data_IF_165329154004
#
_entry.id   IF_165329154004
#
_cell.length_a   1.000
_cell.length_b   1.000
_cell.length_c   1.000
_cell.angle_alpha   90.00
_cell.angle_beta   90.00
_cell.angle_gamma   90.00
#
_symmetry.space_group_name_H-M   'P 1'
#
loop_
_entity.id
_entity.type
_entity.pdbx_description
1 polymer ?
#
# COMPACT_ATOMS: atom_id res chain seq x y z
N UNK A 1 6.21 -58.81 -7.65
CA UNK A 1 5.19 -58.48 -7.51
C UNK A 1 5.32 -56.95 -6.72
N UNK A 2 5.97 -56.52 -5.72
CA UNK A 2 6.07 -56.00 -5.10
C UNK A 2 6.78 -54.00 -6.03
N UNK A 3 7.05 -54.18 -6.76
CA UNK A 3 7.62 -53.25 -7.77
C UNK A 3 6.49 -52.65 -8.69
N UNK A 4 5.36 -53.54 -9.18
CA UNK A 4 4.17 -53.24 -9.64
C UNK A 4 3.30 -52.33 -8.66
N UNK A 5 3.43 -53.09 -7.73
CA UNK A 5 2.40 -52.40 -6.75
C UNK A 5 2.67 -50.70 -5.79
N UNK A 6 3.91 -50.51 -5.60
CA UNK A 6 4.84 -49.50 -5.17
C UNK A 6 4.42 -48.40 -6.60
N UNK A 7 4.75 -48.80 -8.06
CA UNK A 7 4.61 -47.57 -9.46
C UNK A 7 2.99 -47.37 -9.15
N UNK A 8 2.04 -48.26 -8.69
CA UNK A 8 0.77 -47.96 -8.81
C UNK A 8 0.35 -46.87 -7.66
N UNK A 9 0.78 -47.51 -6.10
CA UNK A 9 0.93 -46.26 -5.75
C UNK A 9 1.37 -44.79 -5.38
N UNK A 10 2.78 -44.78 -5.87
CA UNK A 10 3.42 -43.30 -6.55
C UNK A 10 2.49 -43.03 -7.52
N UNK A 11 1.57 -43.86 -8.36
CA UNK A 11 0.67 -42.92 -9.78
C UNK A 11 -0.61 -42.47 -8.85
N UNK A 12 -0.99 -43.14 -8.22
CA UNK A 12 -2.29 -42.70 -7.29
C UNK A 12 -1.88 -41.39 -6.63
N UNK A 13 -0.72 -41.50 -5.74
CA UNK A 13 -0.30 -40.30 -5.28
C UNK A 13 -0.22 -38.96 -6.25
N UNK A 14 0.85 -39.02 -8.03
CA UNK A 14 0.60 -38.11 -8.59
C UNK A 14 -0.75 -37.95 -9.31
N UNK A 15 -1.64 -38.52 -9.81
CA UNK A 15 -2.84 -38.15 -9.77
C UNK A 15 -3.84 -37.57 -8.53
N UNK A 16 -3.45 -37.76 -7.31
CA UNK A 16 -4.56 -36.91 -6.73
C UNK A 16 -3.83 -35.80 -6.47
N UNK A 17 -2.03 -35.32 -6.54
CA UNK A 17 -1.74 -33.97 -6.99
C UNK A 17 -2.06 -33.27 -8.03
N UNK A 18 -2.30 -34.42 -9.21
CA UNK A 18 -3.27 -33.33 -10.35
C UNK A 18 -4.51 -33.03 -10.41
N UNK A 19 -5.38 -33.79 -9.80
CA UNK A 19 -6.49 -33.50 -9.26
C UNK A 19 -6.63 -32.41 -8.40
N UNK A 20 -6.13 -32.38 -7.40
CA UNK A 20 -5.64 -31.02 -6.74
C UNK A 20 -5.32 -29.45 -7.42
N UNK A 21 -4.55 -29.73 -8.27
CA UNK A 21 -4.26 -29.00 -9.13
C UNK A 21 -5.35 -28.59 -9.98
N UNK A 22 -6.24 -29.31 -10.26
CA UNK A 22 -7.51 -28.63 -11.24
C UNK A 22 -6.86 -29.74 -12.77
N UNK A 23 -6.15 -30.29 -12.83
CA UNK A 23 -6.01 -31.39 -13.65
C UNK A 23 -7.20 -32.62 -13.99
N UNK A 24 -7.61 -32.87 -14.51
CA UNK A 24 -8.64 -34.12 -14.75
C UNK A 24 -8.64 -34.51 -16.28
N UNK A 25 -9.17 -36.23 -16.49
CA UNK A 25 -8.81 -36.70 -17.55
C UNK A 25 -7.53 -37.79 -18.00
N UNK A 26 -6.97 -37.76 -17.10
CA UNK A 26 -6.33 -39.31 -17.47
C UNK A 26 -6.31 -40.50 -16.94
N UNK A 27 -6.16 -40.99 -17.85
CA UNK A 27 -7.15 -42.22 -17.53
C UNK A 27 -5.47 -43.70 -17.51
N UNK A 28 -5.34 -43.55 -15.93
CA UNK A 28 -4.14 -44.64 -15.84
C UNK A 28 -2.67 -44.82 -16.25
N UNK A 29 -2.24 -45.31 -15.28
CA UNK A 29 -0.15 -45.30 -15.40
C UNK A 29 0.01 -45.52 -16.93
N UNK A 30 -0.50 -46.75 -17.52
CA UNK A 30 -0.12 -47.03 -18.85
C UNK A 30 -0.65 -45.65 -19.89
N UNK A 31 -1.00 -44.58 -19.76
CA UNK A 31 -0.75 -43.15 -20.73
C UNK A 31 0.63 -42.70 -20.41
N UNK A 32 1.46 -43.06 -19.39
CA UNK A 32 2.82 -42.44 -19.45
C UNK A 32 4.06 -42.31 -20.48
N UNK A 33 3.49 -42.17 -21.97
CA UNK A 33 4.93 -42.65 -22.58
C UNK A 33 5.52 -41.52 -23.10
N UNK A 34 6.45 -41.00 -23.07
CA UNK A 34 7.36 -39.82 -24.12
C UNK A 34 6.57 -40.00 -25.54
N UNK A 35 6.51 -41.25 -26.55
CA UNK A 35 5.72 -40.99 -27.21
C UNK A 35 4.75 -40.77 -27.39
N UNK A 36 3.77 -40.79 -25.96
CA UNK A 36 2.32 -40.97 -25.93
C UNK A 36 1.86 -39.30 -26.07
N UNK A 37 0.87 -39.05 -27.28
CA UNK A 37 0.72 -37.41 -27.07
C UNK A 37 -0.05 -36.37 -25.64
N UNK A 38 -0.94 -37.68 -25.01
CA UNK A 38 -0.87 -37.04 -23.94
C UNK A 38 -0.81 -37.14 -22.53
N UNK A 39 0.49 -37.21 -22.58
CA UNK A 39 1.64 -37.13 -21.27
C UNK A 39 2.62 -35.96 -21.88
N UNK A 40 2.69 -35.96 -23.23
CA UNK A 40 3.69 -34.29 -23.32
C UNK A 40 2.27 -33.34 -23.60
N UNK A 41 1.17 -33.20 -24.09
CA UNK A 41 0.15 -32.07 -23.24
C UNK A 41 0.56 -32.23 -22.06
N UNK A 42 0.21 -33.05 -20.98
CA UNK A 42 0.18 -33.10 -19.33
C UNK A 42 1.34 -31.87 -18.98
N UNK A 43 3.05 -32.63 -19.90
CA UNK A 43 3.86 -31.68 -19.20
C UNK A 43 3.79 -30.46 -19.89
N UNK A 44 3.53 -29.99 -20.93
CA UNK A 44 3.31 -28.94 -21.33
C UNK A 44 2.29 -27.66 -21.06
N UNK A 45 1.43 -28.43 -20.60
CA UNK A 45 0.20 -27.51 -19.75
C UNK A 45 0.26 -27.30 -18.24
N UNK A 46 1.35 -28.13 -17.56
CA UNK A 46 2.09 -27.48 -16.23
C UNK A 46 3.44 -27.03 -16.63
N UNK A 47 3.95 -26.82 -17.01
CA UNK A 47 5.03 -25.81 -18.39
C UNK A 47 4.75 -24.61 -18.09
N UNK A 48 3.57 -24.43 -19.09
CA UNK A 48 2.85 -23.33 -19.38
C UNK A 48 2.30 -22.17 -18.08
N UNK A 49 1.71 -23.24 -17.43
CA UNK A 49 1.20 -22.98 -16.16
C UNK A 49 2.47 -22.42 -15.39
N UNK A 50 3.25 -22.79 -15.05
CA UNK A 50 4.51 -22.49 -14.37
C UNK A 50 5.15 -21.39 -14.85
N UNK A 51 5.06 -20.94 -16.29
CA UNK A 51 5.18 -19.74 -17.36
C UNK A 51 4.61 -18.87 -16.77
N UNK A 52 2.86 -18.64 -16.48
CA UNK A 52 2.15 -17.80 -16.67
C UNK A 52 2.01 -17.29 -14.81
N UNK A 53 2.85 -18.51 -13.78
CA UNK A 53 3.03 -18.03 -12.54
C UNK A 53 4.33 -16.98 -12.26
N UNK A 54 4.76 -17.32 -13.37
CA UNK A 54 6.44 -16.49 -12.96
C UNK A 54 7.35 -17.35 -12.50
N UNK A 55 7.60 -18.41 -12.75
CA UNK A 55 8.74 -19.72 -12.24
C UNK A 55 9.99 -19.61 -12.89
N UNK A 56 9.71 -19.09 -14.45
CA UNK A 56 10.61 -19.51 -15.45
C UNK A 56 10.86 -17.49 -16.03
N UNK A 57 12.51 -17.55 -15.25
CA UNK A 57 13.20 -16.30 -15.36
C UNK A 57 13.61 -15.94 -16.85
N UNK A 58 13.89 -17.01 -18.19
CA UNK A 58 14.31 -17.21 -18.98
C UNK A 58 13.45 -16.83 -19.86
N UNK A 59 12.34 -16.95 -19.85
CA UNK A 59 11.01 -16.69 -20.91
C UNK A 59 10.49 -15.31 -20.64
N UNK A 60 11.13 -14.38 -19.69
CA UNK A 60 10.70 -12.86 -19.62
C UNK A 60 11.93 -12.07 -20.11
N UNK A 61 12.99 -12.82 -20.69
CA UNK A 61 14.09 -11.76 -21.14
C UNK A 61 14.47 -12.34 -22.72
N UNK A 62 14.28 -13.34 -23.19
CA UNK A 62 14.59 -14.04 -24.18
C UNK A 62 13.34 -15.08 -24.56
N UNK A 63 12.32 -14.67 -25.88
CA UNK A 63 11.23 -15.72 -26.52
C UNK A 63 11.57 -17.01 -26.20
N UNK A 64 11.95 -17.26 -25.24
CA UNK A 64 12.30 -18.71 -25.49
C UNK A 64 11.43 -19.37 -25.38
N UNK A 65 11.30 -20.72 -26.93
CA UNK A 65 10.46 -21.19 -26.66
C UNK A 65 9.26 -22.26 -25.99
N UNK A 66 7.88 -21.99 -25.80
CA UNK A 66 7.79 -22.89 -24.37
C UNK A 66 7.10 -24.20 -24.80
N UNK A 67 7.39 -24.90 -23.74
CA UNK A 67 7.16 -26.28 -24.20
C UNK A 67 6.27 -26.60 -25.28
N UNK A 68 5.67 -27.01 -26.05
CA UNK A 68 4.82 -26.87 -26.96
C UNK A 68 4.06 -28.13 -27.18
N UNK A 69 2.26 -27.88 -27.00
CA UNK A 69 1.62 -28.86 -26.40
C UNK A 69 1.39 -29.86 -28.05
N UNK A 70 1.69 -29.32 -29.14
CA UNK A 70 1.84 -29.80 -30.47
C UNK A 70 2.15 -31.72 -30.71
N UNK A 71 1.93 -31.57 -32.04
CA UNK A 71 2.24 -32.71 -32.69
C UNK A 71 4.09 -32.77 -33.34
N UNK A 72 4.15 -32.11 -32.18
CA UNK A 72 6.44 -32.03 -32.00
C UNK A 72 6.79 -33.60 -32.25
N UNK A 73 8.07 -33.56 -33.03
CA UNK A 73 8.84 -34.75 -32.73
C UNK A 73 9.59 -34.74 -31.42
N UNK A 74 9.31 -36.49 -30.77
CA UNK A 74 9.47 -36.37 -29.28
C UNK A 74 10.76 -36.68 -29.01
N UNK A 75 11.79 -36.01 -29.76
CA UNK A 75 13.34 -35.45 -29.63
C UNK A 75 13.08 -33.77 -29.35
N UNK A 76 12.43 -32.94 -29.86
CA UNK A 76 12.08 -32.28 -29.85
C UNK A 76 11.44 -31.37 -28.20
N UNK A 77 10.89 -32.24 -28.14
CA UNK A 77 9.93 -32.29 -27.28
C UNK A 77 10.88 -32.31 -25.68
N UNK A 78 11.97 -33.64 -26.54
CA UNK A 78 12.84 -33.67 -25.04
C UNK A 78 13.78 -32.66 -24.74
N UNK A 79 14.21 -32.10 -25.83
CA UNK A 79 15.26 -30.51 -26.02
C UNK A 79 14.08 -30.10 -24.66
N UNK A 80 13.12 -29.41 -25.69
CA UNK A 80 12.30 -28.45 -24.21
C UNK A 80 12.47 -28.40 -22.87
N UNK A 81 11.90 -29.72 -22.90
CA UNK A 81 11.62 -30.53 -21.61
C UNK A 81 13.45 -30.50 -20.74
N UNK A 82 14.18 -30.85 -21.21
CA UNK A 82 15.71 -30.75 -20.58
C UNK A 82 16.11 -29.25 -20.23
N UNK A 83 15.32 -28.74 -21.17
CA UNK A 83 15.58 -26.70 -21.24
C UNK A 83 14.86 -26.39 -19.75
N UNK A 84 13.56 -27.06 -19.70
CA UNK A 84 12.50 -26.38 -18.24
C UNK A 84 12.98 -26.98 -17.37
N UNK A 85 13.48 -28.02 -17.31
CA UNK A 85 13.92 -28.71 -16.25
C UNK A 85 15.57 -28.47 -15.16
N UNK A 86 16.49 -27.91 -16.16
CA UNK A 86 17.47 -26.86 -16.05
C UNK A 86 17.38 -25.31 -15.54
N UNK A 87 16.44 -24.81 -15.94
CA UNK A 87 15.88 -23.54 -15.72
C UNK A 87 15.27 -23.50 -14.22
N UNK A 88 14.27 -25.15 -13.73
CA UNK A 88 13.34 -25.17 -12.65
C UNK A 88 14.58 -25.77 -11.53
N UNK A 89 15.95 -26.16 -12.25
CA UNK A 89 16.62 -26.65 -11.48
C UNK A 89 16.22 -27.91 -10.00
N UNK A 90 16.23 -28.80 -11.46
CA UNK A 90 15.30 -29.77 -10.78
C UNK A 90 16.42 -30.41 -10.37
N UNK A 91 16.37 -31.17 -9.36
CA UNK A 91 17.54 -32.12 -8.42
C UNK A 91 17.57 -33.78 -8.88
N UNK A 92 16.91 -34.00 -9.94
CA UNK A 92 16.59 -35.22 -10.08
C UNK A 92 17.52 -35.74 -11.42
N UNK A 93 18.85 -36.38 -10.98
CA UNK A 93 20.19 -36.24 -11.99
C UNK A 93 19.90 -37.22 -13.29
N UNK A 94 18.80 -38.12 -12.94
CA UNK A 94 18.35 -38.87 -13.91
C UNK A 94 17.86 -38.30 -14.94
N UNK A 95 17.01 -37.02 -14.90
CA UNK A 95 15.98 -36.37 -15.59
C UNK A 95 16.98 -35.23 -16.17
N UNK A 96 18.19 -34.84 -15.52
CA UNK A 96 18.64 -33.40 -15.86
C UNK A 96 20.18 -34.17 -16.50
N UNK A 97 20.24 -35.17 -16.88
CA UNK A 97 21.43 -35.92 -17.32
C UNK A 97 21.54 -35.92 -18.93
N UNK A 98 22.76 -36.07 -19.12
CA UNK A 98 22.35 -35.92 -20.82
C UNK A 98 21.51 -37.21 -21.68
N UNK A 99 21.15 -38.09 -21.26
CA UNK A 99 20.74 -39.02 -21.81
C UNK A 99 18.34 -39.27 -21.34
N UNK A 100 18.20 -37.61 -21.36
CA UNK A 100 16.69 -37.69 -20.61
C UNK A 100 15.58 -38.43 -21.32
N UNK A 101 16.02 -38.66 -22.84
CA UNK A 101 15.02 -39.37 -23.51
C UNK A 101 14.95 -41.02 -23.41
N UNK A 102 16.45 -41.48 -22.85
CA UNK A 102 16.53 -42.77 -22.70
C UNK A 102 15.86 -43.38 -20.63
N UNK A 103 16.20 -42.19 -20.04
CA UNK A 103 15.75 -42.03 -18.68
C UNK A 103 14.43 -42.10 -18.39
N UNK A 104 13.46 -41.23 -19.20
CA UNK A 104 12.09 -40.99 -19.67
C UNK A 104 11.53 -42.56 -19.45
N UNK A 105 12.24 -43.56 -20.31
CA UNK A 105 11.78 -44.79 -20.80
C UNK A 105 11.14 -45.26 -19.41
N UNK A 106 11.69 -45.28 -18.79
CA UNK A 106 11.58 -46.02 -17.14
C UNK A 106 10.41 -45.17 -16.43
N UNK A 107 9.13 -45.81 -15.97
CA UNK A 107 8.09 -45.91 -15.63
C UNK A 107 7.97 -44.72 -14.40
N UNK A 108 9.32 -45.59 -13.35
CA UNK A 108 9.07 -44.60 -12.03
C UNK A 108 10.08 -43.00 -12.50
N UNK A 109 10.93 -42.86 -13.44
CA UNK A 109 11.23 -41.48 -14.15
C UNK A 109 10.41 -40.72 -14.16
N UNK A 110 9.38 -40.70 -15.13
CA UNK A 110 8.34 -40.02 -15.40
C UNK A 110 7.40 -39.75 -14.63
N UNK A 111 7.10 -40.92 -13.45
CA UNK A 111 6.26 -40.44 -12.25
C UNK A 111 7.12 -39.59 -11.34
N UNK A 112 8.64 -39.50 -11.24
CA UNK A 112 9.31 -38.48 -10.62
C UNK A 112 9.14 -36.71 -11.37
N UNK A 113 8.94 -37.31 -12.50
CA UNK A 113 8.77 -35.79 -13.45
C UNK A 113 7.45 -35.25 -13.15
N UNK A 114 6.66 -36.27 -13.38
CA UNK A 114 5.58 -35.42 -12.86
C UNK A 114 4.76 -34.62 -11.71
N UNK A 115 5.75 -35.47 -10.55
CA UNK A 115 5.93 -35.31 -9.30
C UNK A 115 6.68 -33.97 -8.89
N UNK A 116 7.61 -33.66 -9.64
CA UNK A 116 8.36 -32.24 -9.55
C UNK A 116 8.17 -31.37 -10.56
N UNK A 117 7.08 -31.64 -11.43
CA UNK A 117 6.36 -30.36 -11.99
C UNK A 117 5.01 -29.82 -11.15
N UNK A 118 4.21 -31.15 -10.59
CA UNK A 118 3.11 -30.73 -9.77
C UNK A 118 3.76 -29.94 -8.44
N UNK A 119 4.86 -30.57 -7.97
CA UNK A 119 5.44 -29.67 -6.99
C UNK A 119 5.65 -28.16 -7.02
N UNK A 120 6.58 -27.98 -7.99
CA UNK A 120 6.89 -26.66 -8.45
C UNK A 120 5.44 -25.68 -9.18
N UNK A 121 4.28 -26.07 -9.54
CA UNK A 121 3.14 -25.83 -9.67
C UNK A 121 2.14 -25.20 -8.03
N UNK A 122 2.60 -26.11 -7.48
CA UNK A 122 1.97 -25.93 -5.90
C UNK A 122 2.77 -24.68 -5.72
N UNK A 123 4.28 -24.80 -5.08
CA UNK A 123 5.34 -23.81 -4.75
C UNK A 123 4.95 -22.55 -5.57
N UNK A 124 4.81 -22.30 -6.87
CA UNK A 124 4.67 -21.19 -7.93
C UNK A 124 3.11 -20.55 -7.40
N UNK A 125 2.14 -21.45 -7.22
CA UNK A 125 0.62 -20.98 -6.99
C UNK A 125 0.63 -20.09 -5.21
N UNK A 126 1.70 -20.82 -4.45
CA UNK A 126 1.49 -20.45 -3.29
C UNK A 126 2.17 -19.06 -2.86
N UNK A 127 3.63 -19.04 -3.12
CA UNK A 127 4.12 -17.51 -3.61
C UNK A 127 3.01 -16.52 -4.53
N UNK A 128 2.55 -16.98 -4.86
CA UNK A 128 1.52 -15.97 -5.74
C UNK A 128 0.23 -15.39 -4.88
N UNK A 129 -0.20 -16.47 -3.96
CA UNK A 129 -0.26 -16.38 -3.08
C UNK A 129 -0.24 -15.37 -1.66
N UNK A 130 1.11 -15.81 -1.80
CA UNK A 130 1.05 -14.97 -0.54
C UNK A 130 1.70 -13.58 -0.77
N UNK A 131 2.33 -13.56 -2.04
CA UNK A 131 2.62 -11.63 -2.85
C UNK A 131 1.72 -11.06 -2.84
N UNK A 132 0.03 -11.78 -2.76
CA UNK A 132 -1.10 -11.15 -3.15
C UNK A 132 -1.63 -10.77 -1.37
N UNK A 133 -1.36 -11.82 -0.74
CA UNK A 133 -1.45 -11.48 0.84
C UNK A 133 -1.03 -10.54 1.82
N UNK A 134 0.78 -10.37 1.30
CA UNK A 134 1.56 -9.67 1.97
C UNK A 134 1.68 -9.23 0.80
N UNK A 135 1.96 -7.57 0.57
CA UNK A 135 2.14 -7.00 -0.20
C UNK A 135 4.07 -6.43 -0.02
N UNK A 136 4.56 -7.10 1.00
CA UNK A 136 5.41 -6.71 1.50
C UNK A 136 6.66 -7.61 0.88
N UNK A 137 7.82 -6.88 0.35
CA UNK A 137 8.38 -7.76 -0.28
C UNK A 137 9.60 -8.66 0.51
N UNK A 138 9.67 -9.91 0.14
CA UNK A 138 10.73 -10.49 1.11
C UNK A 138 12.21 -10.13 1.32
N UNK A 139 12.57 -9.89 2.06
CA UNK A 139 13.72 -9.70 3.01
C UNK A 139 14.39 -10.60 2.67
N UNK A 140 15.65 -10.35 1.80
CA UNK A 140 17.13 -10.96 1.33
C UNK A 140 17.82 -9.98 1.85
N UNK A 141 18.56 -9.98 3.16
CA UNK A 141 19.27 -8.70 4.11
C UNK A 141 20.23 -8.76 3.59
N UNK A 142 19.94 -7.01 4.03
CA UNK A 142 21.20 -6.48 3.77
C UNK A 142 20.38 -4.92 5.03
N UNK A 143 20.85 -5.06 6.66
CA UNK A 143 20.68 -3.71 7.70
C UNK A 143 21.20 -2.79 6.67
N UNK A 144 20.21 -1.70 6.03
CA UNK A 144 20.30 -0.04 6.10
C UNK A 144 19.88 0.32 4.65
N UNK A 145 18.84 -0.26 4.19
CA UNK A 145 18.26 -0.08 2.83
C UNK A 145 16.58 0.37 2.38
N UNK A 146 16.00 0.21 3.35
CA UNK A 146 14.61 0.33 3.77
C UNK A 146 13.71 1.79 2.75
N UNK A 147 14.49 2.65 3.11
CA UNK A 147 13.90 3.90 2.28
C UNK A 147 14.29 3.92 1.08
N UNK A 148 15.61 3.64 0.30
CA UNK A 148 15.34 3.40 -1.58
C UNK A 148 14.53 2.54 -1.98
N UNK A 149 13.85 1.34 -1.06
CA UNK A 149 12.91 0.06 -1.72
C UNK A 149 11.79 0.94 -2.15
N UNK A 150 11.23 1.11 -0.84
CA UNK A 150 10.00 2.27 -1.00
C UNK A 150 9.86 3.00 -1.79
N UNK A 151 11.01 4.56 -1.93
CA UNK A 151 10.87 5.17 -3.15
C UNK A 151 10.85 4.60 -4.29
N UNK A 152 11.89 3.78 -5.07
CA UNK A 152 11.49 3.25 -6.24
C UNK A 152 10.51 2.27 -6.90
N UNK A 153 9.69 1.55 -5.92
CA UNK A 153 8.31 1.22 -5.69
C UNK A 153 7.32 2.27 -5.92
N UNK A 154 6.89 3.33 -5.34
CA UNK A 154 6.85 4.51 -5.76
C UNK A 154 6.55 5.40 -6.65
N UNK A 155 7.61 5.35 -7.28
CA UNK A 155 8.26 5.73 -8.85
C UNK A 155 7.75 4.68 -9.47
N UNK A 156 8.14 3.69 -9.54
CA UNK A 156 7.48 2.56 -10.57
C UNK A 156 5.81 2.26 -10.52
N UNK A 157 4.93 2.77 -9.92
CA UNK A 157 3.35 2.58 -9.42
C UNK A 157 3.33 4.13 -10.11
N UNK A 158 4.00 5.07 -9.97
CA UNK A 158 3.66 6.27 -10.38
C UNK A 158 3.89 6.83 -12.46
N UNK A 159 5.12 5.52 -13.14
CA UNK A 159 5.12 5.51 -14.07
C UNK A 159 4.18 5.08 -14.69
N UNK A 160 4.15 3.74 -13.77
CA UNK A 160 2.92 2.76 -14.87
C UNK A 160 1.08 3.36 -14.57
N UNK A 161 0.84 4.44 -13.56
CA UNK A 161 -0.20 5.02 -13.48
C UNK A 161 -0.48 6.37 -14.93
N UNK A 162 0.88 6.83 -15.04
CA UNK A 162 1.18 7.56 -15.98
C UNK A 162 1.11 7.34 -17.58
N UNK A 163 1.31 5.93 -17.70
CA UNK A 163 1.32 5.09 -18.59
C UNK A 163 3.03 5.28 -19.51
N UNK A 164 3.64 5.54 -18.73
CA UNK A 164 5.34 4.98 -18.80
C UNK A 164 5.82 4.57 -18.98
N UNK A 165 6.92 3.90 -19.97
CA UNK A 165 7.80 2.79 -19.62
C UNK A 165 8.38 2.76 -18.17
N UNK A 166 9.40 1.38 -17.98
CA UNK A 166 10.24 1.61 -17.17
C UNK A 166 11.57 2.35 -17.33
N UNK A 167 12.29 3.08 -16.72
CA UNK A 167 13.55 3.78 -17.49
C UNK A 167 14.49 2.29 -17.81
N UNK A 168 14.76 2.86 -18.65
CA UNK A 168 16.46 1.84 -18.97
C UNK A 168 17.52 2.00 -17.69
N UNK A 169 18.39 1.06 -17.36
CA UNK A 169 19.61 0.82 -16.51
C UNK A 169 20.17 2.08 -17.02
N UNK A 170 20.55 3.15 -15.93
CA UNK A 170 21.37 4.35 -16.52
C UNK A 170 20.67 5.57 -16.77
N UNK A 171 19.69 5.23 -17.07
CA UNK A 171 18.71 6.64 -17.41
C UNK A 171 19.14 7.87 -16.20
N UNK A 172 19.34 8.90 -16.76
CA UNK A 172 19.39 10.00 -15.75
C UNK A 172 18.16 10.52 -15.25
N UNK A 173 18.16 10.84 -14.20
CA UNK A 173 17.29 11.24 -12.99
C UNK A 173 16.55 12.33 -13.53
N UNK A 174 17.13 13.48 -13.94
CA UNK A 174 16.56 14.71 -14.38
C UNK A 174 15.98 14.10 -15.96
N UNK A 175 16.69 13.17 -16.48
CA UNK A 175 15.44 13.10 -17.76
C UNK A 175 14.24 12.27 -17.38
N UNK A 176 14.13 11.18 -16.34
CA UNK A 176 13.34 11.17 -16.13
C UNK A 176 11.70 11.81 -15.44
N UNK A 177 12.60 12.78 -14.77
CA UNK A 177 11.51 13.63 -13.93
C UNK A 177 10.94 14.74 -15.29
N UNK A 178 12.00 14.75 -16.57
CA UNK A 178 11.37 15.96 -17.49
C UNK A 178 10.48 14.93 -18.07
N UNK A 179 10.73 13.62 -18.20
CA UNK A 179 9.15 12.52 -19.02
C UNK A 179 8.70 12.52 -18.12
N UNK A 180 8.40 12.63 -17.01
CA UNK A 180 7.07 13.39 -16.18
C UNK A 180 6.72 14.10 -15.94
N UNK A 181 7.20 14.82 -15.80
CA UNK A 181 6.71 16.11 -15.91
C UNK A 181 6.28 17.04 -17.37
N UNK A 182 6.76 16.29 -18.35
CA UNK A 182 5.93 16.39 -19.82
C UNK A 182 4.75 15.48 -19.84
N UNK A 183 4.34 14.24 -19.44
CA UNK A 183 3.02 13.45 -19.23
C UNK A 183 2.27 13.90 -18.17
N UNK A 184 2.50 14.71 -17.12
CA UNK A 184 1.76 15.21 -16.47
C UNK A 184 1.03 16.60 -16.72
N UNK A 185 1.82 17.30 -17.62
CA UNK A 185 1.56 18.61 -18.03
C UNK A 185 0.59 18.02 -19.50
N UNK A 186 0.91 17.17 -20.35
CA UNK A 186 -0.18 16.76 -20.88
C UNK A 186 -1.45 16.11 -20.99
N UNK A 187 -1.61 15.31 -19.70
CA UNK A 187 -2.57 14.92 -19.00
C UNK A 187 -3.29 15.80 -17.73
N UNK A 188 -2.91 17.04 -17.69
CA UNK A 188 -3.53 17.82 -16.70
C UNK A 188 -4.63 18.40 -17.02
N UNK A 189 -4.89 18.86 -18.29
CA UNK A 189 -6.06 19.18 -19.38
C UNK A 189 -7.50 18.54 -19.16
N UNK A 190 -7.00 17.24 -19.26
CA UNK A 190 -8.42 15.94 -19.20
C UNK A 190 -8.86 15.61 -17.87
N UNK A 191 -8.47 16.65 -16.75
CA UNK A 191 -8.63 16.61 -15.77
C UNK A 191 -9.91 17.51 -15.34
N UNK A 192 -10.49 17.07 -14.11
CA UNK A 192 -11.71 18.26 -14.08
C UNK A 192 -11.54 20.30 -13.31
N UNK A 193 -12.36 21.01 -14.23
CA UNK A 193 -11.73 22.43 -13.66
C UNK A 193 -11.62 22.60 -12.24
N UNK A 194 -9.91 22.48 -12.02
CA UNK A 194 -9.59 22.74 -10.54
C UNK A 194 -8.98 21.92 -9.54
N UNK A 195 -8.80 20.16 -10.49
CA UNK A 195 -8.05 19.69 -9.81
C UNK A 195 -6.51 19.70 -10.20
N UNK A 196 -5.64 19.21 -9.01
CA UNK A 196 -4.43 19.86 -8.92
C UNK A 196 -3.45 21.09 -8.59
N UNK A 197 -4.88 22.01 -8.19
CA UNK A 197 -4.78 23.68 -8.03
C UNK A 197 -2.96 23.38 -6.60
N UNK A 198 -2.16 24.33 -7.23
CA UNK A 198 -1.13 23.79 -6.35
C UNK A 198 -1.73 24.93 -4.96
N UNK A 199 -1.31 24.71 -4.12
CA UNK A 199 -1.60 25.33 -2.40
C UNK A 199 -0.48 26.87 -2.71
N UNK A 200 0.56 26.53 -3.06
CA UNK A 200 1.38 27.74 -3.39
C UNK A 200 1.65 27.83 -4.75
N UNK A 201 1.35 28.93 -5.23
CA UNK A 201 1.23 29.66 -6.41
C UNK A 201 2.53 30.61 -7.08
N UNK A 202 3.57 30.95 -5.99
CA UNK A 202 4.58 31.76 -6.42
C UNK A 202 5.38 31.34 -6.89
N UNK A 203 6.49 31.55 -7.85
CA UNK A 203 7.87 31.02 -7.68
C UNK A 203 8.67 31.29 -6.73
N UNK A 204 10.10 30.35 -6.28
CA UNK A 204 10.43 30.74 -4.84
C UNK A 204 12.00 30.65 -6.08
N UNK A 205 12.36 31.50 -5.63
CA UNK A 205 13.71 32.83 -6.07
C UNK A 205 14.59 31.80 -4.62
N UNK A 206 15.92 32.16 -4.52
CA UNK A 206 17.10 31.71 -3.65
C UNK A 206 16.82 32.47 -2.39
N UNK A 207 16.63 33.76 -2.29
CA UNK A 207 16.18 34.60 -0.76
C UNK A 207 14.55 33.76 -0.67
N UNK A 208 13.63 33.35 -1.07
CA UNK A 208 12.59 32.81 -0.71
C UNK A 208 12.50 31.20 -0.26
N UNK A 209 13.56 30.83 -0.70
CA UNK A 209 13.97 29.32 -0.32
C UNK A 209 14.65 29.48 0.87
N UNK A 210 15.12 29.96 1.01
CA UNK A 210 16.31 29.96 2.33
C UNK A 210 15.52 30.33 3.24
N UNK A 211 14.03 31.62 3.35
CA UNK A 211 13.50 32.12 4.24
C UNK A 211 12.22 30.58 4.35
N UNK A 212 11.86 29.98 3.32
CA UNK A 212 10.98 28.58 3.63
C UNK A 212 11.62 27.79 4.65
N UNK A 213 12.96 27.33 3.98
CA UNK A 213 13.82 26.65 4.63
C UNK A 213 13.78 26.93 6.61
N UNK A 214 13.85 28.13 6.56
CA UNK A 214 13.74 28.67 8.04
C UNK A 214 12.84 28.73 9.13
N UNK A 215 11.88 28.97 8.23
CA UNK A 215 10.14 28.68 8.74
C UNK A 215 9.87 27.05 8.92
N UNK A 216 10.43 26.36 7.70
CA UNK A 216 9.97 24.84 8.22
C UNK A 216 10.86 24.76 9.81
N UNK A 217 12.19 24.83 9.40
CA UNK A 217 13.04 24.33 10.98
C UNK A 217 12.35 25.01 12.21
N UNK A 218 12.02 26.16 12.01
CA UNK A 218 11.08 26.92 13.09
C UNK A 218 9.89 26.10 13.41
N UNK A 219 8.89 25.91 12.56
CA UNK A 219 7.90 25.03 12.71
C UNK A 219 8.13 23.70 13.11
N UNK A 220 8.92 23.16 12.26
CA UNK A 220 9.51 21.61 12.70
C UNK A 220 9.61 21.51 14.36
N UNK A 221 10.62 22.61 14.51
CA UNK A 221 11.01 22.54 16.38
C UNK A 221 9.78 22.64 16.74
N UNK A 222 8.70 23.37 16.47
CA UNK A 222 8.03 23.73 17.26
C UNK A 222 6.79 22.55 17.16
N UNK A 223 6.11 22.03 16.27
CA UNK A 223 5.67 20.95 15.88
C UNK A 223 6.42 19.34 16.69
N UNK A 224 7.69 19.28 16.82
CA UNK A 224 8.51 17.99 17.87
C UNK A 224 8.08 18.67 19.21
N UNK A 225 8.13 20.00 19.44
CA UNK A 225 8.25 20.06 21.14
C UNK A 225 6.68 20.15 21.47
N UNK A 226 5.38 20.41 20.59
CA UNK A 226 4.16 20.08 21.32
C UNK A 226 3.58 18.40 20.71
N UNK A 227 4.32 17.43 20.29
CA UNK A 227 4.56 16.38 20.28
C UNK A 227 4.95 15.34 21.30
N UNK A 228 6.45 16.02 21.41
CA UNK A 228 7.00 15.46 22.94
C UNK A 228 5.80 15.43 24.56
N UNK A 229 5.10 17.06 24.33
CA UNK A 229 4.22 17.27 25.00
C UNK A 229 2.77 16.22 25.22
N UNK A 230 2.23 16.33 23.76
CA UNK A 230 0.94 15.40 24.06
C UNK A 230 1.77 13.87 23.89
N UNK A 231 2.71 13.29 24.00
CA UNK A 231 3.20 11.98 24.29
C UNK A 231 3.32 11.79 25.76
N UNK A 232 4.04 12.83 25.99
CA UNK A 232 3.78 12.74 28.00
C UNK A 232 2.81 12.73 28.85
N UNK A 233 1.99 13.76 28.18
CA UNK A 233 0.32 13.53 28.13
C UNK A 233 -0.23 12.27 28.70
N UNK A 234 -0.11 11.80 27.06
CA UNK A 234 -1.13 10.40 27.09
C UNK A 234 0.46 9.56 27.71
N UNK A 235 1.30 9.49 28.36
CA UNK A 235 1.82 8.77 29.45
C UNK A 235 1.32 8.94 30.63
N UNK A 236 0.85 9.99 31.36
CA UNK A 236 0.61 10.55 32.63
C UNK A 236 -1.07 10.01 32.72
N UNK A 237 -1.71 10.18 31.63
CA UNK A 237 -2.64 9.82 31.17
C UNK A 237 -3.04 8.34 31.65
N UNK A 238 -2.49 7.74 30.91
CA UNK A 238 -2.13 6.29 31.12
C UNK A 238 -1.39 5.45 32.32
N UNK A 239 -0.57 5.91 33.25
CA UNK A 239 -0.35 6.18 34.33
C UNK A 239 -1.38 6.69 35.28
N UNK A 240 -2.06 7.21 35.26
CA UNK A 240 -3.54 7.73 36.07
C UNK A 240 -4.51 7.16 36.12
N UNK A 241 -4.74 6.03 35.19
CA UNK A 241 -5.53 4.86 35.21
C UNK A 241 -5.31 3.57 35.95
N UNK A 242 -3.86 3.30 36.71
CA UNK A 242 -3.51 2.85 37.44
C UNK A 242 -4.24 3.13 39.08
N UNK A 243 -4.48 4.25 39.32
CA UNK A 243 -4.43 4.92 40.07
C UNK A 243 -5.56 4.24 40.96
N UNK A 244 -6.75 3.36 40.37
CA UNK A 244 -8.06 2.40 40.87
C UNK A 244 -7.76 1.28 41.46
N UNK A 245 -8.14 0.58 42.53
CA UNK A 245 -7.86 -1.07 42.92
C UNK A 245 -8.59 -1.68 41.63
N UNK A 246 -9.58 -0.98 41.41
CA UNK A 246 -9.90 -2.28 39.69
C UNK A 246 -9.14 -2.14 38.47
N UNK A 247 -8.17 -0.92 38.39
CA UNK A 247 -7.79 -0.95 37.15
C UNK A 247 -6.30 -1.11 37.04
N UNK A 248 -5.53 -1.33 38.45
CA UNK A 248 -4.23 -2.06 38.78
C UNK A 248 -4.54 -2.93 38.59
N UNK A 249 -5.60 -3.83 39.02
CA UNK A 249 -5.53 -5.86 38.63
C UNK A 249 -6.16 -5.75 37.45
N UNK A 250 -5.85 -5.09 36.19
CA UNK A 250 -5.65 -4.48 35.08
C UNK A 250 -5.02 -4.16 34.06
N UNK A 251 -3.97 -3.74 34.83
CA UNK A 251 -2.55 -2.75 34.25
C UNK A 251 -1.96 -3.80 33.50
N UNK A 252 -1.61 -4.75 33.90
CA UNK A 252 -0.54 -5.80 32.96
C UNK A 252 -1.10 -5.77 31.48
N UNK A 253 -2.71 -5.87 31.74
CA UNK A 253 -3.68 -6.21 30.38
C UNK A 253 -3.65 -4.72 29.17
N UNK A 254 -3.92 -3.65 30.20
CA UNK A 254 -4.13 -2.35 29.52
C UNK A 254 -2.39 -2.07 29.26
N UNK A 255 -1.49 -2.52 29.75
CA UNK A 255 0.33 -2.28 28.87
C UNK A 255 0.55 -2.99 28.10
N UNK A 256 -0.10 -4.00 28.04
CA UNK A 256 0.70 -4.93 27.14
C UNK A 256 -0.08 -4.51 25.63
N UNK A 257 -1.76 -3.56 25.70
CA UNK A 257 -2.14 -2.60 24.39
C UNK A 257 -1.84 -1.71 24.01
N UNK A 258 -1.12 -0.89 24.93
CA UNK A 258 -0.90 0.43 24.79
C UNK A 258 0.47 0.57 24.79
N UNK A 259 1.70 0.12 25.35
CA UNK A 259 3.11 0.05 25.13
C UNK A 259 3.40 0.10 23.43
N UNK A 260 2.85 -1.33 22.67
CA UNK A 260 3.38 -1.08 20.92
C UNK A 260 2.77 0.50 20.41
N UNK A 261 1.87 0.97 20.78
CA UNK A 261 0.72 1.70 19.88
C UNK A 261 2.20 2.92 21.04
N UNK A 262 2.48 3.28 22.36
CA UNK A 262 3.08 4.34 22.28
C UNK A 262 4.39 4.34 21.86
N UNK A 263 4.96 3.01 21.47
CA UNK A 263 6.31 2.75 21.14
C UNK A 263 6.69 3.19 19.94
N UNK A 264 5.42 2.95 18.63
CA UNK A 264 5.20 3.88 17.10
C UNK A 264 5.05 5.32 17.23
N UNK A 265 4.99 6.18 18.65
CA UNK A 265 4.50 7.06 18.10
C UNK A 265 5.67 7.68 18.73
N UNK A 266 6.23 8.54 17.85
CA UNK A 266 7.65 9.72 17.53
C UNK A 266 7.15 11.17 17.60
N UNK A 267 7.64 11.79 18.48
CA UNK A 267 8.12 13.05 18.28
C UNK A 267 8.07 13.97 16.92
N UNK A 268 9.47 12.70 16.16
CA UNK A 268 9.66 13.79 15.04
C UNK A 268 8.68 13.91 13.86
N UNK A 269 8.70 14.76 12.98
CA UNK A 269 7.65 14.57 12.20
C UNK A 269 8.13 13.96 10.67
N UNK A 270 7.53 13.56 9.59
CA UNK A 270 7.77 13.27 8.54
C UNK A 270 7.30 13.54 7.37
N UNK A 271 7.01 14.88 7.73
CA UNK A 271 6.38 16.21 6.97
C UNK A 271 7.90 17.18 6.26
N UNK A 272 8.33 16.77 5.34
CA UNK A 272 9.25 17.69 4.70
C UNK A 272 8.92 18.61 3.53
N UNK A 273 10.19 19.60 3.48
CA UNK A 273 9.54 20.65 2.36
C UNK A 273 8.92 20.10 0.98
N UNK A 274 9.17 19.03 0.54
CA UNK A 274 8.40 18.45 -0.43
C UNK A 274 7.48 18.16 -0.61
N UNK A 275 7.16 17.91 0.65
CA UNK A 275 5.57 17.53 1.22
C UNK A 275 4.28 18.93 1.32
N UNK A 276 5.58 20.07 1.67
CA UNK A 276 4.95 21.04 1.48
C UNK A 276 4.35 21.31 -0.09
N UNK A 277 5.55 21.80 -0.52
CA UNK A 277 5.32 21.58 -2.27
C UNK A 277 3.88 20.99 -2.79
N UNK A 278 4.35 19.79 -2.83
CA UNK A 278 3.10 18.83 -3.28
C UNK A 278 1.71 18.95 -2.77
N UNK A 279 1.87 20.12 -1.61
CA UNK A 279 0.28 20.32 -1.17
C UNK A 279 -0.25 21.16 -2.23
N UNK A 280 -1.53 20.17 -1.88
CA UNK A 280 -2.47 21.24 -3.35
C UNK A 280 -3.65 22.08 -2.44
N UNK A 281 -4.49 23.00 -3.19
CA UNK A 281 -5.27 23.59 -2.57
C UNK A 281 -6.54 23.37 -1.50
N UNK A 282 -6.95 22.04 -2.25
CA UNK A 282 -8.14 21.85 -1.45
C UNK A 282 -7.28 20.74 0.16
N UNK A 283 -6.14 20.86 0.28
CA UNK A 283 -5.51 20.12 2.05
C UNK A 283 -5.57 21.42 2.76
N UNK A 284 -5.93 22.57 2.13
CA UNK A 284 -5.74 24.25 2.60
C UNK A 284 -6.89 23.75 3.94
N UNK A 285 -8.48 22.59 2.92
CA UNK A 285 -9.85 23.03 3.89
C UNK A 285 -9.71 22.50 4.86
N UNK A 286 -9.99 23.41 6.14
CA UNK A 286 -9.93 22.60 7.42
C UNK A 286 -11.20 22.25 7.54
N UNK A 287 -11.66 20.41 7.70
CA UNK A 287 -12.90 20.02 7.94
C UNK A 287 -13.08 20.02 9.13
N UNK A 288 -13.80 20.46 9.69
CA UNK A 288 -13.67 20.01 11.46
C UNK A 288 -14.07 18.99 11.78
N UNK A 289 -13.30 18.39 12.83
CA UNK A 289 -13.83 16.85 13.11
C UNK A 289 -14.85 16.74 13.80
N UNK A 290 -15.24 17.32 14.26
CA UNK A 290 -16.77 18.01 14.90
C UNK A 290 -18.40 17.74 14.04
N UNK A 291 -18.06 17.68 12.67
CA UNK A 291 -18.59 17.56 11.62
C UNK A 291 -19.59 16.39 11.30
N UNK A 292 -20.80 16.70 10.92
CA UNK A 292 -21.56 15.53 11.22
C UNK A 292 -20.98 14.45 10.21
N UNK A 293 -20.19 14.94 8.58
CA UNK A 293 -19.52 14.00 7.84
C UNK A 293 -18.50 12.77 8.56
N UNK A 294 -17.30 13.98 9.46
CA UNK A 294 -16.90 13.04 10.21
C UNK A 294 -17.07 12.08 11.38
N UNK A 295 -18.29 12.62 11.88
CA UNK A 295 -18.80 11.71 13.11
C UNK A 295 -20.04 10.88 12.75
N UNK A 296 -20.23 10.81 11.24
CA UNK A 296 -20.87 9.40 10.50
C UNK A 296 -19.62 8.63 10.40
N UNK A 297 -18.28 8.64 10.24
CA UNK A 297 -18.18 7.43 10.41
C UNK A 297 -16.40 6.90 11.52
N UNK A 298 -16.89 7.76 12.54
CA UNK A 298 -16.36 7.85 13.72
C UNK A 298 -17.33 7.31 14.85
N UNK A 299 -18.64 6.94 14.59
CA UNK A 299 -19.60 6.99 15.58
C UNK A 299 -19.08 5.66 16.37
N UNK A 300 -19.12 5.66 17.45
CA UNK A 300 -18.61 4.10 18.55
C UNK A 300 -19.34 3.85 19.38
N UNK A 301 -19.00 3.11 20.56
CA UNK A 301 -19.91 2.41 21.46
C UNK A 301 -20.34 3.62 22.47
N UNK A 302 -19.37 4.47 22.63
CA UNK A 302 -19.64 5.76 23.80
C UNK A 302 -20.30 6.99 22.63
N UNK A 303 -19.73 7.25 21.64
CA UNK A 303 -20.44 8.20 21.00
C UNK A 303 -21.40 7.63 19.61
N UNK A 304 -22.55 7.33 20.52
CA UNK A 304 -23.83 6.71 19.74
C UNK A 304 -24.40 7.64 18.96
N UNK A 305 -25.26 8.93 19.41
CA UNK A 305 -26.03 9.97 18.91
C UNK A 305 -25.20 10.94 18.23
N UNK A 306 -25.80 11.07 17.02
CA UNK A 306 -25.21 12.12 15.94
C UNK A 306 -25.99 13.42 16.39
N UNK A 307 -25.88 14.10 17.35
CA UNK A 307 -26.66 15.67 17.60
C UNK A 307 -26.51 16.52 15.90
N UNK A 308 -27.91 16.77 16.26
CA UNK A 308 -28.51 17.06 14.90
C UNK A 308 -27.88 18.83 14.85
N UNK A 309 -28.47 19.72 14.02
CA UNK A 309 -27.86 20.89 14.00
C UNK A 309 -28.52 21.38 14.95
N UNK A 310 -27.33 21.78 15.77
CA UNK A 310 -27.49 23.11 17.34
C UNK A 310 -27.69 24.10 17.28
N UNK A 311 -29.03 24.58 17.59
CA UNK A 311 -29.84 25.98 17.71
C UNK A 311 -28.25 26.97 17.90
N UNK A 312 -27.90 27.65 17.18
CA UNK A 312 -26.71 29.17 17.87
C UNK A 312 -27.20 29.45 19.29
N UNK A 313 -26.41 29.49 20.37
CA UNK A 313 -26.53 29.83 21.88
C UNK A 313 -26.08 31.18 21.87
N UNK A 314 -25.54 32.00 20.71
CA UNK A 314 -24.91 33.02 20.60
C UNK A 314 -23.63 32.94 21.90
N UNK A 315 -23.13 34.42 22.25
CA UNK A 315 -21.60 34.93 23.24
C UNK A 315 -20.99 34.70 22.02
N UNK A 316 -20.78 34.99 20.52
CA UNK A 316 -19.09 35.19 20.04
C UNK A 316 -18.68 36.43 20.68
N UNK A 317 -17.38 36.77 20.39
CA UNK A 317 -16.74 37.99 20.93
C UNK A 317 -17.35 39.10 20.14
N UNK A 318 -17.48 39.35 18.83
CA UNK A 318 -17.91 40.02 18.07
C UNK A 318 -19.41 40.37 18.37
N UNK A 319 -20.25 39.67 19.48
CA UNK A 319 -22.17 39.81 19.46
C UNK A 319 -22.00 40.33 20.75
N UNK A 320 -20.88 39.81 21.11
CA UNK A 320 -20.75 41.30 22.50
C UNK A 320 -21.14 42.02 22.78
N UNK A 321 -22.17 42.55 23.09
CA UNK A 321 -22.72 44.20 23.33
C UNK A 321 -21.68 44.89 24.23
N UNK A 322 -21.10 46.14 23.32
CA UNK A 322 -20.51 46.75 24.06
C UNK A 322 -20.19 46.95 25.53
N UNK A 323 -19.22 46.93 26.04
CA UNK A 323 -19.51 47.35 27.48
C UNK A 323 -19.88 48.67 28.09
N UNK A 324 -20.80 48.31 28.89
CA UNK A 324 -21.51 49.32 29.75
C UNK A 324 -20.89 50.73 29.75
N UNK A 325 -20.74 51.93 29.02
CA UNK A 325 -20.22 53.20 29.34
C UNK A 325 -19.89 53.38 30.57
N UNK A 326 -18.99 53.81 30.43
CA UNK A 326 -18.54 54.33 32.03
C UNK A 326 -19.56 55.01 32.72
N UNK A 327 -20.30 55.28 33.63
CA UNK A 327 -20.91 56.28 34.69
C UNK A 327 -20.21 57.59 34.85
N UNK A 328 -19.94 58.75 33.97
CA UNK A 328 -19.31 60.14 34.30
C UNK A 328 -20.29 60.61 35.33
N UNK A 329 -19.77 60.76 36.56
CA UNK A 329 -20.72 61.49 37.09
C UNK A 329 -20.74 63.56 36.62
N UNK A 330 -21.73 62.99 37.06
CA UNK A 330 -22.94 64.83 36.05
C UNK A 330 -21.55 65.89 36.89
N UNK A 331 -20.62 66.67 35.61
CA UNK A 331 -19.98 67.70 35.87
C UNK A 331 -21.09 68.45 36.70
N UNK A 332 -21.25 69.15 37.62
CA UNK A 332 -21.98 70.49 38.36
C UNK A 332 -21.21 71.27 37.41
N UNK A 333 -21.82 71.63 36.24
CA UNK A 333 -21.44 72.76 35.43
C UNK A 333 -22.66 73.45 36.62
N UNK A 334 -22.39 75.02 37.39
CA UNK A 334 -23.13 76.09 37.27
C UNK A 334 -22.96 76.88 35.95
N UNK A 335 -23.96 77.02 35.79
CA UNK A 335 -24.49 78.43 34.77
C UNK A 335 -25.10 78.05 33.55
N UNK A 336 -27.20 78.81 33.89
CA UNK A 336 -27.70 78.86 32.27
C UNK A 336 -28.65 78.64 31.60
N UNK A 337 -29.69 78.50 32.36
CA UNK A 337 -31.18 78.74 31.66
C UNK A 337 -30.97 78.06 30.15
N UNK A 338 -32.85 77.55 30.45
CA UNK A 338 -33.88 77.63 29.14
C UNK A 338 -33.64 76.97 28.06
N UNK A 339 -34.88 75.41 28.75
CA UNK A 339 -35.79 74.95 27.79
C UNK A 339 -35.67 75.46 26.09
N UNK A 340 -35.86 73.63 26.07
CA UNK A 340 -35.96 73.60 24.08
C UNK A 340 -36.74 72.30 24.31
N UNK A 341 -37.87 72.14 24.13
CA UNK A 341 -38.80 71.11 23.46
C UNK A 341 -38.08 70.21 22.63
N UNK A 342 -38.32 68.94 22.07
CA UNK A 342 -38.79 68.06 20.49
C UNK A 342 -38.12 66.62 20.96
N UNK A 343 -38.22 65.16 20.08
CA UNK A 343 -39.04 64.93 19.86
C UNK A 343 -39.18 63.54 19.62
N UNK A 344 -40.37 62.55 19.98
CA UNK A 344 -39.75 61.22 19.73
C UNK A 344 -40.08 60.84 18.30
N UNK A 345 -39.43 60.12 18.00
CA UNK A 345 -38.64 59.66 16.47
C UNK A 345 -38.89 58.00 16.40
N UNK A 346 -39.66 57.26 16.56
CA UNK A 346 -39.54 55.95 16.28
C UNK A 346 -39.08 55.96 14.56
N UNK A 347 -38.11 54.63 14.72
CA UNK A 347 -37.52 54.40 13.57
C UNK A 347 -37.86 52.90 13.08
N UNK A 348 -39.48 52.30 12.85
CA UNK A 348 -39.32 51.17 12.21
C UNK A 348 -38.36 50.49 11.26
N UNK A 349 -37.73 49.31 11.56
CA UNK A 349 -37.68 48.31 10.18
C UNK A 349 -38.22 47.23 10.49
N UNK A 350 -38.69 46.51 8.95
CA UNK A 350 -39.29 45.71 9.10
C UNK A 350 -38.26 44.28 9.23
#
# INVERSE_FOLDING_TARGET
>A
MEGAEAEEREWAAVARDLLALGYEGFSGSASLGTSCPDFRALCARLAAELATLGALERQREEGTEALSAGSVPEEEFLRQLAGLLRELHCPDRKLCGGNCGASLQEPGVRLRLLRFLCSEVQAARLLRLQSRLDPSPEQSGVEGAEEGSGLVQEMVLTLQALGLPRPMPGTPASQLLRDLHAKIVELLPSLPAGSLKPLLSYPLDAPRWEALESLYQSLRDQYCCRRCLLLKRLDLTTSAFHWSDRAEAQGEAMKAVLIPIREALTPESDVSIAHVLAARADLSRLVPATSKTARRGTCCAIHKVLMGSVPDRGGRPNELEAPMPSWQSRREDRGGQKAGRQCWGRKKKK
#
